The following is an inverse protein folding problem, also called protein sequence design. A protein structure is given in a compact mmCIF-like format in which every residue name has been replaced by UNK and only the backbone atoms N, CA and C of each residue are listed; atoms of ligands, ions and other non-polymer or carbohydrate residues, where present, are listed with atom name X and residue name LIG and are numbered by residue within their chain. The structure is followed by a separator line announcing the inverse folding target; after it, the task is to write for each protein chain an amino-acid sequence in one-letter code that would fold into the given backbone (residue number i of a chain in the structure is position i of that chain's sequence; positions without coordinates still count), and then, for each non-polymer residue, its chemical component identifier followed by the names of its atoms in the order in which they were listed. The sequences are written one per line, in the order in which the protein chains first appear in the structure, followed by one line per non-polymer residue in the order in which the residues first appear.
data_IF_919744806660
#
_entry.id   IF_919744806660
#
_cell.length_a   1.000
_cell.length_b   1.000
_cell.length_c   1.000
_cell.angle_alpha   90.00
_cell.angle_beta   90.00
_cell.angle_gamma   90.00
#
_symmetry.space_group_name_H-M   'P 1'
#
loop_
_entity.id
_entity.type
_entity.pdbx_description
1 polymer ?
#
# COMPACT_ATOMS: atom_id res chain seq x y z
N UNK A 1 -8.93 5.93 11.91
CA UNK A 1 -8.46 4.48 10.68
C UNK A 1 -9.58 3.35 10.61
N UNK A 2 -9.51 3.50 9.30
CA UNK A 2 -10.18 2.45 8.90
C UNK A 2 -10.48 0.61 9.60
N UNK A 3 -11.43 0.45 9.87
CA UNK A 3 -11.60 -0.90 10.86
C UNK A 3 -10.54 -1.88 10.40
N UNK A 4 -9.91 -2.51 10.97
CA UNK A 4 -8.63 -3.62 10.61
C UNK A 4 -7.71 -3.57 9.34
N UNK A 5 -7.61 -1.59 9.27
CA UNK A 5 -6.30 -1.52 8.83
C UNK A 5 -5.26 -1.08 9.66
N UNK A 6 -4.36 -1.74 9.32
CA UNK A 6 -2.87 -1.55 10.18
C UNK A 6 -1.76 -1.28 9.51
N UNK A 7 -1.44 -0.20 10.44
CA UNK A 7 -0.11 0.66 9.81
C UNK A 7 1.33 -0.40 10.92
N UNK A 8 2.18 -0.77 9.93
CA UNK A 8 3.11 -0.92 10.73
C UNK A 8 4.53 0.17 9.81
N UNK A 9 4.59 1.30 11.22
CA UNK A 9 5.97 2.21 10.71
C UNK A 9 7.42 0.88 10.79
N UNK A 10 8.18 1.47 9.52
CA UNK A 10 9.15 0.85 9.81
C UNK A 10 10.79 1.79 9.88
N UNK A 11 11.09 0.91 10.75
CA UNK A 11 12.70 1.26 11.26
C UNK A 11 13.80 1.47 10.16
N UNK A 12 13.82 2.24 9.98
CA UNK A 12 15.52 2.69 8.71
C UNK A 12 16.68 2.29 9.96
N UNK A 13 17.74 1.15 9.03
CA UNK A 13 18.77 1.51 10.14
C UNK A 13 19.72 2.13 8.59
N UNK A 14 20.63 2.26 9.26
CA UNK A 14 21.97 2.82 8.45
C UNK A 14 23.08 2.04 8.27
N UNK A 15 23.31 1.39 7.04
CA UNK A 15 24.16 0.29 6.90
C UNK A 15 25.47 0.69 6.78
N UNK A 16 26.10 0.06 7.32
CA UNK A 16 27.92 0.10 7.55
C UNK A 16 28.31 -0.80 6.57
N UNK A 17 29.30 -0.47 5.78
CA UNK A 17 29.57 -1.37 4.56
C UNK A 17 30.93 -2.22 5.03
N UNK A 18 30.60 -3.60 4.78
CA UNK A 18 31.21 -4.60 5.17
C UNK A 18 32.97 -4.37 4.96
N UNK A 19 32.95 -3.44 3.88
CA UNK A 19 34.72 -2.87 3.28
C UNK A 19 34.87 -1.14 4.23
N UNK A 20 35.88 -1.42 4.15
CA UNK A 20 36.89 0.22 4.57
C UNK A 20 36.56 0.76 3.30
N UNK A 21 35.18 1.64 2.41
CA UNK A 21 35.13 2.67 1.88
C UNK A 21 34.00 3.48 1.73
N UNK A 22 34.96 4.49 1.04
CA UNK A 22 34.11 5.84 0.71
C UNK A 22 32.89 5.95 -0.15
N UNK A 23 31.88 5.75 0.67
CA UNK A 23 30.45 5.63 -0.38
C UNK A 23 29.31 5.60 0.64
N UNK A 24 28.40 6.49 0.13
CA UNK A 24 27.54 6.69 1.12
C UNK A 24 26.63 5.53 1.85
N UNK A 25 26.14 6.01 2.37
CA UNK A 25 25.75 4.21 3.74
C UNK A 25 24.44 3.86 2.93
N UNK A 26 23.93 2.66 2.68
CA UNK A 26 22.73 2.40 2.87
C UNK A 26 21.81 2.15 3.10
N UNK A 27 20.57 1.64 3.34
CA UNK A 27 19.32 1.64 4.30
C UNK A 27 19.38 -0.21 4.28
N UNK A 28 19.11 -0.33 5.41
CA UNK A 28 18.27 -1.95 5.98
C UNK A 28 17.05 -1.77 6.76
N UNK A 29 15.94 -2.62 6.54
CA UNK A 29 14.36 -2.46 7.23
C UNK A 29 13.81 -3.64 6.97
N UNK A 30 13.77 -4.31 8.13
CA UNK A 30 12.77 -5.36 8.28
C UNK A 30 11.11 -4.98 7.74
N UNK A 31 10.80 -5.14 6.86
CA UNK A 31 9.60 -4.61 6.33
C UNK A 31 8.54 -5.56 6.53
N UNK A 32 8.68 -6.85 6.36
CA UNK A 32 7.68 -7.99 6.71
C UNK A 32 8.33 -8.58 7.59
N UNK A 33 7.88 -9.44 8.95
CA UNK A 33 8.21 -10.55 9.30
C UNK A 33 7.17 -11.57 9.60
N UNK A 34 6.92 -12.83 10.05
CA UNK A 34 6.76 -14.08 10.28
C UNK A 34 5.23 -13.65 12.05
N UNK A 35 6.53 -12.97 12.37
CA UNK A 35 5.87 -13.11 14.03
C UNK A 35 5.39 -11.45 14.25
N UNK A 36 5.01 -10.58 12.74
CA UNK A 36 4.58 -9.17 12.61
C UNK A 36 2.99 -9.38 12.97
N UNK A 37 2.41 -11.00 12.50
CA UNK A 37 0.98 -11.84 12.40
C UNK A 37 0.63 -10.32 11.75
N UNK A 38 0.66 -10.06 10.73
CA UNK A 38 0.10 -8.97 9.96
C UNK A 38 -0.60 -9.67 8.19
N UNK A 39 0.00 -10.85 8.44
CA UNK A 39 -0.28 -11.44 7.45
C UNK A 39 -0.87 -13.09 7.69
N UNK A 40 -2.50 -13.63 7.33
CA UNK A 40 -3.02 -14.49 8.09
C UNK A 40 -2.37 -16.05 7.25
N UNK A 41 -1.60 -15.75 6.15
CA UNK A 41 -0.95 -16.35 5.45
C UNK A 41 0.05 -15.51 4.26
N UNK A 42 0.79 -16.22 3.37
CA UNK A 42 1.50 -16.09 2.65
C UNK A 42 0.57 -16.74 1.10
N UNK A 43 0.22 -15.52 0.26
CA UNK A 43 -0.43 -16.44 -1.01
C UNK A 43 1.17 -15.85 -2.22
N UNK A 44 0.93 -14.38 -2.13
CA UNK A 44 1.92 -13.82 -3.32
C UNK A 44 2.40 -12.46 -2.88
N UNK A 45 3.65 -12.31 -4.04
CA UNK A 45 4.75 -11.05 -3.92
C UNK A 45 4.43 -10.64 -4.78
N UNK A 46 4.38 -8.98 -5.26
CA UNK A 46 4.18 -8.34 -6.32
C UNK A 46 4.69 -7.01 -6.40
N UNK A 47 5.53 -6.57 -7.64
CA UNK A 47 6.00 -5.29 -7.64
C UNK A 47 5.47 -4.60 -8.86
N UNK A 48 5.10 -3.36 -8.66
CA UNK A 48 5.05 -2.32 -9.66
C UNK A 48 5.17 -1.07 -9.65
N UNK A 49 6.08 -0.34 -10.76
CA UNK A 49 6.81 0.67 -10.84
C UNK A 49 5.43 1.66 -11.54
N UNK A 50 5.29 2.98 -10.43
CA UNK A 50 4.76 4.15 -11.02
C UNK A 50 5.16 5.60 -11.09
N UNK A 51 4.96 6.21 -11.57
CA UNK A 51 5.45 7.91 -12.22
C UNK A 51 4.50 8.93 -11.39
N UNK A 52 4.93 10.13 -11.56
CA UNK A 52 4.64 11.40 -10.97
C UNK A 52 3.00 11.39 -11.43
N UNK A 53 1.95 11.56 -10.64
CA UNK A 53 0.87 12.00 -11.06
C UNK A 53 0.11 10.58 -11.60
N UNK A 54 0.34 9.24 -11.44
CA UNK A 54 -0.20 8.38 -11.81
C UNK A 54 -1.35 8.15 -10.95
N UNK A 55 -2.36 7.50 -10.98
CA UNK A 55 -3.39 7.06 -10.29
C UNK A 55 -3.77 5.62 -10.19
N UNK A 56 -3.54 4.89 -9.34
CA UNK A 56 -3.82 3.99 -9.57
C UNK A 56 -5.33 3.30 -8.39
N UNK A 57 -6.15 3.16 -9.65
CA UNK A 57 -7.27 2.86 -8.19
C UNK A 57 -8.73 2.89 -8.86
N UNK A 58 -9.75 2.95 -8.55
CA UNK A 58 -10.28 2.15 -6.86
C UNK A 58 -10.17 0.87 -7.43
N UNK A 59 -9.42 0.18 -6.85
CA UNK A 59 -9.80 -1.23 -6.52
C UNK A 59 -10.18 -1.70 -5.01
N UNK A 60 -10.78 -3.18 -5.49
CA UNK A 60 -10.73 -3.69 -3.91
C UNK A 60 -10.66 -5.38 -4.12
N UNK A 61 -10.77 -6.59 -3.41
CA UNK A 61 -10.68 -7.46 -3.13
C UNK A 61 -11.87 -8.18 -1.76
N UNK A 62 -12.27 -9.95 -2.94
CA UNK A 62 -13.17 -9.89 -2.13
C UNK A 62 -12.81 -10.79 -0.70
N UNK A 63 -11.36 -11.54 -1.07
CA UNK A 63 -11.18 -12.91 -0.25
C UNK A 63 -9.49 -11.95 0.04
N UNK A 64 -8.84 -11.57 -0.57
CA UNK A 64 -7.76 -11.67 -0.54
C UNK A 64 -7.37 -10.05 0.30
N UNK A 65 -6.20 -10.15 1.80
CA UNK A 65 -5.77 -8.82 2.08
C UNK A 65 -4.39 -8.25 1.33
N UNK A 66 -4.26 -7.53 1.45
CA UNK A 66 -2.92 -6.79 0.59
C UNK A 66 -2.22 -5.80 1.69
N UNK A 67 -0.40 -6.07 1.22
CA UNK A 67 0.26 -5.94 2.30
C UNK A 67 1.18 -4.99 1.49
N UNK A 68 0.90 -3.36 1.45
CA UNK A 68 1.64 -2.38 0.69
C UNK A 68 2.96 -1.74 1.12
N UNK A 69 3.95 -1.92 0.39
CA UNK A 69 5.31 -1.16 1.06
C UNK A 69 5.62 -0.43 -0.38
N UNK A 70 5.84 0.60 0.19
CA UNK A 70 6.32 1.91 -1.04
C UNK A 70 8.17 1.70 -0.85
N UNK A 71 8.59 1.32 -1.66
CA UNK A 71 9.87 1.01 -1.12
C UNK A 71 11.04 2.80 -1.60
N UNK A 72 10.43 3.34 -2.52
CA UNK A 72 11.22 4.14 -3.18
C UNK A 72 9.79 5.52 -3.88
N UNK A 73 9.98 7.16 -4.22
CA UNK A 73 9.34 7.29 -3.85
C UNK A 73 8.03 7.71 -2.91
N UNK A 74 7.27 8.96 -3.60
CA UNK A 74 6.12 8.86 -2.25
C UNK A 74 4.83 9.29 -3.10
N UNK A 75 3.96 8.45 -2.52
CA UNK A 75 2.28 8.49 -2.71
C UNK A 75 1.75 8.52 -1.47
N UNK A 76 0.27 9.30 -2.31
CA UNK A 76 -1.22 9.24 -1.19
C UNK A 76 -1.53 7.57 -1.41
N UNK A 77 -1.89 7.00 -0.38
CA UNK A 77 -2.97 6.06 -0.68
C UNK A 77 -4.17 6.37 0.24
N UNK A 78 -5.13 5.99 -0.65
CA UNK A 78 -6.47 6.11 -0.28
C UNK A 78 -7.57 4.87 -0.22
N UNK A 79 -7.72 4.99 1.04
CA UNK A 79 -8.99 3.38 0.96
C UNK A 79 -10.21 4.70 1.13
N UNK A 80 -11.14 3.34 1.39
CA UNK A 80 -12.52 4.07 1.34
C UNK A 80 -13.24 2.60 2.23
N UNK A 81 -13.97 2.24 3.22
CA UNK A 81 -14.47 1.20 3.60
C UNK A 81 -16.10 1.31 3.39
N UNK A 82 -16.20 0.08 2.27
CA UNK A 82 -17.57 0.18 1.61
C UNK A 82 -18.44 -1.29 2.50
N UNK A 83 -17.84 -1.76 3.46
CA UNK A 83 -18.08 -2.96 4.27
C UNK A 83 -19.57 -2.69 5.48
N UNK A 84 -20.43 -2.74 4.70
CA UNK A 84 -21.71 -2.72 5.27
C UNK A 84 -21.91 -3.05 6.87
N UNK A 85 -20.86 -3.73 7.19
CA UNK A 85 -21.11 -4.33 8.56
C UNK A 85 -20.00 -3.56 9.32
N UNK A 86 -18.93 -2.75 8.34
CA UNK A 86 -18.25 -2.48 9.38
C UNK A 86 -18.38 -1.15 10.11
N UNK A 87 -17.96 -0.82 11.13
CA UNK A 87 -17.48 0.45 12.01
C UNK A 87 -17.30 1.35 11.71
N UNK A 88 -16.88 1.88 10.60
CA UNK A 88 -16.23 2.72 9.80
C UNK A 88 -16.89 2.38 8.31
N UNK A 89 -18.21 1.67 7.93
CA UNK A 89 -18.81 2.14 6.72
C UNK A 89 -18.78 3.71 5.92
N UNK A 90 -18.58 3.67 4.89
CA UNK A 90 -18.63 4.96 4.27
C UNK A 90 -17.42 6.01 4.63
N UNK A 91 -15.90 5.87 5.25
CA UNK A 91 -15.36 6.48 5.52
C UNK A 91 -14.66 6.43 4.61
N UNK A 92 -13.41 7.52 4.52
CA UNK A 92 -12.09 7.44 3.46
C UNK A 92 -11.12 8.36 4.43
N UNK A 93 -9.82 7.42 3.94
CA UNK A 93 -8.90 7.62 4.60
C UNK A 93 -7.54 7.83 3.64
N UNK A 94 -6.93 8.89 4.15
CA UNK A 94 -5.37 9.02 3.56
C UNK A 94 -4.42 8.73 4.14
N UNK A 95 -3.40 7.97 3.60
CA UNK A 95 -2.26 7.62 3.99
C UNK A 95 -1.19 7.92 3.06
N UNK A 96 0.19 8.69 3.42
CA UNK A 96 1.33 9.23 3.21
C UNK A 96 2.27 8.47 3.40
N UNK A 97 2.87 7.92 2.73
CA UNK A 97 3.91 6.94 2.67
C UNK A 97 5.21 6.77 1.29
N UNK A 98 6.42 6.12 1.82
CA UNK A 98 7.27 6.10 1.06
C UNK A 98 8.49 6.84 1.25
N UNK A 99 9.45 7.32 0.24
CA UNK A 99 10.70 8.00 0.84
C UNK A 99 11.02 8.69 2.25
N UNK A 100 11.18 8.66 3.04
CA UNK A 100 11.40 9.19 4.60
C UNK A 100 10.54 8.92 5.26
N UNK A 101 9.28 8.53 4.93
CA UNK A 101 8.19 8.06 5.34
C UNK A 101 7.60 6.34 5.26
N UNK A 102 8.22 5.22 5.67
CA UNK A 102 8.48 4.12 5.22
C UNK A 102 7.20 3.44 6.05
N UNK A 103 6.34 2.90 5.27
CA UNK A 103 5.29 1.89 6.06
C UNK A 103 4.76 0.85 5.52
N UNK A 104 4.41 -0.05 6.32
CA UNK A 104 3.90 -1.35 6.00
C UNK A 104 2.40 -1.48 6.38
N UNK A 105 1.51 -1.28 5.17
CA UNK A 105 -0.15 -0.89 5.49
C UNK A 105 -0.94 -2.20 4.88
N UNK A 106 -1.56 -2.71 6.02
CA UNK A 106 -2.10 -3.76 6.29
C UNK A 106 -3.59 -3.62 5.16
N UNK A 107 -4.23 -3.72 4.28
CA UNK A 107 -5.42 -3.24 3.55
C UNK A 107 -6.48 -4.46 3.83
N UNK A 108 -7.31 -4.50 4.47
CA UNK A 108 -7.79 -5.80 4.85
C UNK A 108 -9.14 -5.97 3.27
N UNK A 109 -9.20 -7.11 3.09
CA UNK A 109 -10.29 -7.67 1.73
C UNK A 109 -11.64 -6.73 2.18
N UNK A 110 -12.06 -6.27 0.94
CA UNK A 110 -13.52 -5.70 0.92
C UNK A 110 -13.45 -3.75 1.39
N UNK A 111 -12.18 -3.51 1.59
CA UNK A 111 -11.38 -2.44 1.55
C UNK A 111 -11.29 -2.11 0.54
N UNK A 112 -11.65 -0.57 -0.32
CA UNK A 112 -11.17 -0.11 -1.49
C UNK A 112 -10.39 0.73 -1.26
N UNK A 113 -9.20 0.54 -2.49
CA UNK A 113 -8.08 1.19 -2.26
C UNK A 113 -7.13 1.62 -3.77
N UNK A 114 -6.26 2.82 -3.71
CA UNK A 114 -5.58 3.24 -4.34
C UNK A 114 -4.76 4.20 -4.16
N UNK A 115 -3.90 4.59 -5.15
CA UNK A 115 -2.73 5.52 -4.40
C UNK A 115 -2.55 6.39 -6.09
N UNK A 116 -2.03 7.50 -5.65
CA UNK A 116 -1.44 8.57 -6.50
C UNK A 116 -0.12 8.42 -6.33
N UNK A 117 0.56 8.74 -7.24
CA UNK A 117 2.52 9.11 -7.10
C UNK A 117 2.32 10.92 -7.08
N UNK A 118 3.18 10.99 -5.84
CA UNK A 118 3.48 12.47 -5.66
C UNK A 118 4.68 13.45 -6.07
N UNK A 119 5.66 12.11 -5.82
CA UNK A 119 7.28 12.34 -6.05
C UNK A 119 7.28 12.49 -7.32
N UNK A 120 8.73 13.04 -8.27
CA UNK A 120 9.37 12.67 -9.17
C UNK A 120 10.20 11.27 -9.39
N UNK A 121 10.43 11.15 -8.58
CA UNK A 121 11.04 9.51 -8.24
C UNK A 121 9.93 8.84 -8.09
N UNK A 122 10.23 7.79 -9.73
CA UNK A 122 9.31 6.87 -9.40
C UNK A 122 9.10 6.21 -8.12
N UNK A 123 7.39 5.59 -7.95
CA UNK A 123 6.71 5.39 -6.74
C UNK A 123 7.33 3.38 -6.90
N UNK A 124 8.27 2.74 -6.44
CA UNK A 124 8.38 1.02 -6.39
C UNK A 124 7.57 0.61 -5.70
N UNK A 125 6.42 -0.01 -5.96
CA UNK A 125 5.61 -0.45 -5.12
C UNK A 125 5.96 -1.96 -4.99
N UNK A 126 5.76 -2.65 -3.78
CA UNK A 126 6.50 -3.57 -3.11
C UNK A 126 4.70 -4.44 -2.53
N UNK A 127 4.23 -5.42 -3.01
CA UNK A 127 3.47 -6.05 -1.66
C UNK A 127 2.92 -7.02 -2.16
N UNK A 128 2.59 -7.41 -0.79
CA UNK A 128 2.27 -9.42 -0.62
C UNK A 128 0.58 -8.97 -0.22
N UNK A 129 0.10 -10.45 -0.88
CA UNK A 129 -0.96 -11.00 -1.02
C UNK A 129 -0.78 -12.01 -0.04
N UNK A 130 -2.58 -12.18 0.66
CA UNK A 130 -3.20 -12.77 1.53
C UNK A 130 -3.25 -14.60 0.34
N UNK A 131 -3.52 -14.68 -0.81
CA UNK A 131 -3.79 -15.06 -1.77
C UNK A 131 -3.45 -15.14 -3.01
N UNK A 132 -2.71 -15.95 -3.92
CA UNK A 132 -1.69 -15.87 -5.12
C UNK A 132 -3.12 -15.19 -6.38
N UNK A 133 -2.69 -14.95 -7.28
CA UNK A 133 -3.90 -14.41 -8.27
C UNK A 133 -4.39 -15.67 -8.81
N UNK A 134 -5.74 -16.09 -9.18
CA UNK A 134 -6.51 -17.02 -10.11
C UNK A 134 -7.37 -16.35 -11.08
N UNK A 135 -6.64 -16.72 -12.73
CA UNK A 135 -7.26 -15.94 -13.62
C UNK A 135 -8.55 -16.84 -13.73
N UNK A 136 -8.81 -18.29 -13.63
CA UNK A 136 -10.03 -18.11 -13.59
C UNK A 136 -10.93 -17.69 -12.44
N UNK A 137 -11.11 -17.36 -11.60
CA UNK A 137 -11.68 -16.86 -11.10
C UNK A 137 -10.99 -15.23 -10.10
N UNK A 138 -10.83 -14.50 -10.90
CA UNK A 138 -10.73 -13.39 -9.79
C UNK A 138 -11.13 -12.46 -9.14
N UNK A 139 -10.55 -12.26 -7.88
CA UNK A 139 -10.96 -11.90 -6.66
C UNK A 139 -11.20 -9.94 -7.00
N UNK A 140 -10.54 -9.44 -7.77
CA UNK A 140 -10.24 -7.89 -8.03
C UNK A 140 -11.51 -7.34 -8.62
N UNK A 141 -12.20 -6.62 -7.84
CA UNK A 141 -13.53 -5.97 -8.28
C UNK A 141 -12.43 -4.29 -8.77
N UNK A 142 -13.26 -3.32 -9.69
CA UNK A 142 -12.73 -1.73 -10.21
C UNK A 142 -13.95 -1.11 -9.88
N UNK A 143 -13.55 0.42 -9.23
CA UNK A 143 -14.55 1.21 -9.15
C UNK A 143 -13.97 2.27 -10.27
N UNK A 144 -14.70 3.46 -10.48
CA UNK A 144 -14.04 4.52 -11.38
C UNK A 144 -13.83 5.44 -10.20
N UNK A 145 -12.14 5.59 -10.18
CA UNK A 145 -11.49 6.95 -9.31
C UNK A 145 -12.12 7.79 -8.57
N UNK A 146 -13.40 8.60 -9.85
CA UNK A 146 -13.79 9.53 -9.51
C UNK A 146 -15.65 9.61 -9.35
N UNK A 147 -15.21 7.62 -8.35
CA UNK A 147 -16.81 7.32 -8.11
C UNK A 147 -17.56 8.34 -7.34
N UNK A 148 -18.99 9.04 -7.60
CA UNK A 148 -19.48 9.70 -6.90
C UNK A 148 -19.78 9.05 -5.32
N UNK A 149 -19.57 7.49 -5.13
CA UNK A 149 -20.17 7.07 -3.64
C UNK A 149 -18.91 7.54 -2.92
N UNK A 150 -17.68 7.17 -3.25
CA UNK A 150 -16.50 7.47 -3.20
C UNK A 150 -16.22 8.74 -2.14
N UNK A 151 -16.49 9.80 -3.45
CA UNK A 151 -16.05 11.30 -3.72
C UNK A 151 -14.72 11.78 -3.03
N UNK A 152 -13.70 11.18 -3.61
CA UNK A 152 -12.44 11.41 -3.61
C UNK A 152 -12.05 12.26 -4.72
N UNK A 153 -11.71 13.20 -4.56
CA UNK A 153 -10.87 14.34 -5.50
C UNK A 153 -9.41 13.95 -5.57
N UNK A 154 -9.26 13.52 -6.69
CA UNK A 154 -7.44 12.93 -6.55
C UNK A 154 -7.02 14.38 -7.00
N UNK A 155 -7.23 15.04 -7.43
CA UNK A 155 -7.10 16.33 -8.21
C UNK A 155 -6.00 17.54 -6.91
N UNK A 156 -6.64 17.32 -5.49
CA UNK A 156 -6.27 18.13 -4.51
C UNK A 156 -4.85 17.54 -3.99
N UNK A 157 -4.40 16.16 -4.15
CA UNK A 157 -3.32 15.66 -4.05
C UNK A 157 -2.21 16.53 -4.47
N UNK A 158 -1.08 17.09 -3.94
CA UNK A 158 0.28 17.57 -5.07
C UNK A 158 1.47 16.88 -4.84
#
# INVERSE_FOLDING_TARGET
MIDGVKIKELKVWHDKPDLKQKVEPGVFMEVLRDDDRLLSKFGQSNFTIAYKGTIKAFHWHKYQDDLWFLATGQAAIVLYDMRKKSKTFGKTQVIYGGTDDYKLVLIPQGVVHGYKVLSKEPCLLFYHVTRAYNPKKPDEERIDPFDPQIGFDWNNLS
#
